data_IF_801752419832
#
_entry.id   IF_801752419832
#
_cell.length_a   1.000
_cell.length_b   1.000
_cell.length_c   1.000
_cell.angle_alpha   90.00
_cell.angle_beta   90.00
_cell.angle_gamma   90.00
#
_symmetry.space_group_name_H-M   'P 1'
#
loop_
_entity.id
_entity.type
_entity.pdbx_description
1 polymer ?
#
# COMPACT_ATOMS: atom_id res chain seq x y z
N UNK A 1 -9.85 7.82 -23.69
CA UNK A 1 -8.63 7.42 -23.19
C UNK A 1 -7.74 6.16 -23.68
N UNK A 2 -7.57 5.73 -24.60
CA UNK A 2 -6.83 4.33 -25.08
C UNK A 2 -5.98 3.94 -24.17
N UNK A 3 -6.17 3.43 -23.61
CA UNK A 3 -4.81 2.79 -22.80
C UNK A 3 -4.03 1.84 -23.45
N UNK A 4 -2.39 2.47 -23.70
CA UNK A 4 -2.06 1.13 -23.80
C UNK A 4 -1.34 0.04 -22.91
N UNK A 5 -2.07 -1.03 -23.59
CA UNK A 5 -1.92 -2.33 -22.64
C UNK A 5 -0.61 -2.77 -22.59
N UNK A 6 0.13 -2.43 -23.57
CA UNK A 6 1.96 -2.72 -23.54
C UNK A 6 2.47 -2.27 -21.97
N UNK A 7 1.88 -1.19 -21.41
CA UNK A 7 2.38 -0.41 -19.94
C UNK A 7 1.95 -1.36 -18.83
N UNK A 8 0.98 -1.61 -19.15
CA UNK A 8 0.34 -2.55 -17.74
C UNK A 8 1.11 -4.36 -17.55
N UNK A 9 1.33 -4.79 -19.17
CA UNK A 9 1.84 -5.86 -19.03
C UNK A 9 2.76 -6.27 -20.04
N UNK A 10 4.06 -6.79 -20.04
CA UNK A 10 5.21 -7.21 -20.75
C UNK A 10 4.32 -8.57 -22.03
N UNK A 11 3.42 -9.40 -21.35
CA UNK A 11 2.79 -10.54 -22.19
C UNK A 11 1.79 -10.38 -22.62
N UNK A 12 1.63 -11.23 -24.29
CA UNK A 12 0.96 -10.41 -25.30
C UNK A 12 -0.51 -11.11 -24.98
N UNK A 13 -0.73 -12.62 -24.41
CA UNK A 13 -1.54 -13.03 -23.56
C UNK A 13 -2.67 -11.85 -22.50
N UNK A 14 -1.67 -11.21 -21.69
CA UNK A 14 -2.12 -10.49 -21.00
C UNK A 14 -3.37 -9.41 -21.36
N UNK A 15 -2.27 -8.82 -22.32
CA UNK A 15 -3.00 -7.35 -23.46
C UNK A 15 -4.00 -8.06 -24.04
N UNK A 16 -4.16 -9.26 -24.54
CA UNK A 16 -5.58 -9.97 -25.05
C UNK A 16 -6.85 -9.97 -23.86
N UNK A 17 -6.33 -9.93 -23.08
CA UNK A 17 -7.54 -10.72 -21.96
C UNK A 17 -7.56 -8.99 -21.09
N UNK A 18 -6.44 -8.22 -21.18
CA UNK A 18 -7.16 -6.85 -20.44
C UNK A 18 -8.40 -6.27 -21.61
N UNK A 19 -7.94 -6.26 -22.87
CA UNK A 19 -8.80 -6.06 -24.01
C UNK A 19 -10.36 -6.37 -23.97
N UNK A 20 -10.06 -8.04 -23.81
CA UNK A 20 -11.85 -8.21 -23.46
C UNK A 20 -11.97 -7.89 -21.86
N UNK A 21 -11.47 -7.36 -21.30
CA UNK A 21 -11.71 -7.18 -20.10
C UNK A 21 -12.35 -5.80 -19.84
N UNK A 22 -11.56 -5.01 -20.52
CA UNK A 22 -12.31 -3.56 -20.88
C UNK A 22 -13.58 -3.77 -21.72
N UNK A 23 -14.08 -4.61 -22.86
CA UNK A 23 -15.28 -4.74 -23.71
C UNK A 23 -16.30 -5.52 -22.81
N UNK A 24 -15.83 -6.19 -21.59
CA UNK A 24 -16.71 -6.90 -20.91
C UNK A 24 -17.39 -6.06 -19.51
N UNK A 25 -16.50 -4.72 -19.54
CA UNK A 25 -16.92 -4.18 -18.16
C UNK A 25 -16.28 -4.94 -16.71
N UNK A 26 -15.39 -6.03 -16.90
CA UNK A 26 -14.68 -6.46 -15.82
C UNK A 26 -13.62 -5.57 -15.50
N UNK A 27 -13.89 -5.47 -13.85
CA UNK A 27 -12.72 -4.45 -13.52
C UNK A 27 -11.21 -5.46 -13.02
N UNK A 28 -10.28 -4.83 -13.18
CA UNK A 28 -9.09 -5.79 -13.51
C UNK A 28 -8.11 -4.88 -12.16
N UNK A 29 -7.19 -5.72 -12.00
CA UNK A 29 -6.08 -5.06 -10.80
C UNK A 29 -5.39 -4.04 -10.77
N UNK A 30 -5.35 -3.24 -12.34
CA UNK A 30 -4.56 -2.00 -12.65
C UNK A 30 -5.83 -1.22 -12.52
N UNK A 31 -6.70 -1.03 -12.45
CA UNK A 31 -7.93 -0.19 -12.50
C UNK A 31 -8.40 -0.10 -11.11
N UNK A 32 -7.92 -1.19 -10.37
CA UNK A 32 -7.96 -0.53 -8.86
C UNK A 32 -6.76 -0.41 -8.20
N UNK A 33 -5.45 -0.98 -9.01
CA UNK A 33 -4.39 0.15 -8.35
C UNK A 33 -4.27 1.47 -8.69
N UNK A 34 -5.14 1.88 -9.72
CA UNK A 34 -5.09 2.99 -10.92
C UNK A 34 -5.80 4.40 -9.82
N UNK A 35 -7.21 3.33 -9.53
CA UNK A 35 -8.31 3.92 -8.21
C UNK A 35 -7.47 4.46 -6.72
N UNK A 36 -6.06 4.02 -6.33
CA UNK A 36 -5.56 3.69 -4.94
C UNK A 36 -4.37 4.48 -5.03
N UNK A 37 -4.11 5.33 -6.41
CA UNK A 37 -3.16 6.43 -6.67
C UNK A 37 -3.42 7.75 -6.49
N UNK A 38 -2.99 8.42 -5.37
CA UNK A 38 -1.70 8.20 -4.30
C UNK A 38 -1.66 7.65 -3.88
N UNK A 39 -1.08 6.51 -3.58
CA UNK A 39 -1.37 5.85 -2.06
C UNK A 39 -0.93 6.54 -0.93
N UNK A 40 -0.87 6.12 0.79
CA UNK A 40 -0.93 6.84 1.72
C UNK A 40 -0.17 6.95 1.76
N UNK A 41 1.18 7.69 1.84
CA UNK A 41 2.34 8.00 1.90
C UNK A 41 3.30 7.39 3.41
N UNK A 42 2.31 7.65 4.29
CA UNK A 42 2.44 6.88 5.74
C UNK A 42 2.44 5.99 6.27
N UNK A 43 1.70 5.43 5.29
CA UNK A 43 1.58 3.56 5.14
C UNK A 43 2.96 3.28 4.29
N UNK A 44 3.08 3.89 3.22
CA UNK A 44 4.22 3.72 2.52
C UNK A 44 5.71 3.58 3.20
N UNK A 45 5.55 4.47 3.89
CA UNK A 45 7.36 4.73 4.83
C UNK A 45 7.02 4.12 5.93
N UNK A 46 5.42 3.32 6.36
CA UNK A 46 6.04 2.47 7.68
C UNK A 46 5.59 3.27 8.67
N UNK A 47 5.60 4.60 8.62
CA UNK A 47 4.54 5.71 9.95
C UNK A 47 3.62 5.68 10.48
N UNK A 48 2.61 4.77 10.02
CA UNK A 48 1.27 4.56 10.96
C UNK A 48 1.17 3.40 11.77
N UNK A 49 0.95 3.50 13.23
CA UNK A 49 0.51 2.40 13.72
C UNK A 49 -0.92 2.01 14.04
N UNK A 50 -1.24 1.13 13.76
CA UNK A 50 -2.34 0.71 14.19
C UNK A 50 -2.97 -0.75 15.02
N UNK A 51 -1.87 -0.45 15.64
CA UNK A 51 -1.64 -2.24 17.07
C UNK A 51 -2.44 -2.11 17.73
N UNK A 52 -3.10 -0.96 18.41
CA UNK A 52 -3.82 -0.76 19.79
C UNK A 52 -4.78 0.00 19.69
N UNK A 53 -5.99 0.48 20.33
CA UNK A 53 -7.14 1.24 20.15
C UNK A 53 -6.69 2.42 20.61
N UNK A 54 -5.34 3.06 21.01
CA UNK A 54 -5.44 4.39 21.60
C UNK A 54 -4.93 4.98 20.19
N UNK A 55 -4.33 4.90 18.85
CA UNK A 55 -4.08 5.02 17.67
C UNK A 55 -5.70 5.39 16.88
N UNK A 56 -5.47 5.56 15.34
CA UNK A 56 -4.25 5.25 14.81
C UNK A 56 -3.08 6.32 15.27
N UNK A 57 -2.00 6.08 15.66
CA UNK A 57 -0.49 6.76 15.72
C UNK A 57 -0.06 7.14 14.28
N UNK A 58 0.51 8.40 14.13
CA UNK A 58 1.58 8.57 13.21
C UNK A 58 2.72 9.88 13.27
N UNK A 59 4.19 8.96 13.08
CA UNK A 59 5.21 9.91 13.56
C UNK A 59 5.29 10.67 11.92
N UNK A 60 6.05 12.10 12.17
CA UNK A 60 6.06 13.21 11.38
C UNK A 60 7.50 12.44 10.95
N UNK A 61 7.70 12.89 9.28
CA UNK A 61 9.10 11.96 8.96
C UNK A 61 9.56 13.06 8.95
N UNK A 62 9.26 14.79 9.14
CA UNK A 62 10.30 15.80 9.17
C UNK A 62 10.75 15.97 10.37
N UNK A 63 10.14 15.84 11.20
CA UNK A 63 10.45 16.47 12.69
C UNK A 63 9.35 17.64 12.93
N UNK A 64 8.36 18.30 12.12
CA UNK A 64 7.76 19.43 12.70
C UNK A 64 6.13 18.77 13.32
N UNK A 65 6.20 17.29 12.73
CA UNK A 65 4.51 17.00 14.01
C UNK A 65 5.05 15.89 14.97
N UNK A 66 4.56 14.84 15.23
CA UNK A 66 4.19 13.94 16.76
C UNK A 66 5.48 13.15 15.99
N UNK A 67 6.71 13.03 17.24
CA UNK A 67 7.70 12.05 16.86
C UNK A 67 7.76 10.99 17.71
N UNK A 68 6.41 10.75 18.47
CA UNK A 68 6.33 9.24 18.88
C UNK A 68 4.59 9.17 19.14
N UNK A 69 4.34 8.43 18.99
CA UNK A 69 3.15 7.80 19.58
C UNK A 69 2.36 7.95 20.37
N UNK A 70 1.32 7.50 21.06
CA UNK A 70 0.58 7.80 22.63
C UNK A 70 1.28 6.93 23.40
N UNK A 71 1.82 5.66 23.19
CA UNK A 71 2.24 5.27 24.02
C UNK A 71 4.02 5.59 23.84
N UNK A 72 4.72 6.31 23.58
CA UNK A 72 5.64 6.84 23.12
C UNK A 72 6.66 6.19 22.54
N UNK A 73 5.91 5.07 21.51
CA UNK A 73 6.42 4.32 20.35
C UNK A 73 7.42 5.14 19.21
N UNK A 74 8.69 5.20 19.03
CA UNK A 74 8.92 6.44 17.87
C UNK A 74 8.89 6.02 16.73
N UNK A 75 9.76 5.99 15.54
CA UNK A 75 9.37 6.34 14.29
C UNK A 75 10.03 4.90 13.92
N UNK A 76 11.20 4.42 14.99
CA UNK A 76 11.93 2.61 14.33
C UNK A 76 11.09 1.83 14.97
N UNK A 77 10.25 2.20 16.17
CA UNK A 77 9.81 1.43 17.05
C UNK A 77 8.71 0.63 15.93
N UNK A 78 8.16 1.52 15.38
CA UNK A 78 6.75 1.49 14.74
C UNK A 78 7.09 1.11 13.20
N UNK A 79 7.92 1.07 12.51
CA UNK A 79 8.15 0.91 11.46
C UNK A 79 8.82 -0.78 11.57
N UNK A 80 9.69 -1.19 12.63
CA UNK A 80 10.21 -2.47 12.90
C UNK A 80 8.54 -3.17 13.45
N UNK A 81 8.35 -2.98 14.04
CA UNK A 81 6.44 -3.73 14.55
C UNK A 81 5.51 -3.80 13.21
N UNK A 82 5.32 -2.89 11.90
CA UNK A 82 4.75 -3.03 10.53
C UNK A 82 5.62 -4.14 9.57
N UNK A 83 7.08 -4.49 9.91
CA UNK A 83 7.65 -5.07 9.03
C UNK A 83 7.67 -6.28 9.72
N UNK A 84 7.65 -6.30 10.81
CA UNK A 84 8.10 -8.17 11.55
C UNK A 84 6.52 -8.47 11.40
N UNK A 85 5.19 -7.74 11.58
CA UNK A 85 3.93 -8.41 11.13
C UNK A 85 3.74 -9.17 10.12
N UNK A 86 4.42 -8.01 8.75
CA UNK A 86 4.33 -8.66 7.61
C UNK A 86 5.64 -10.09 7.31
N UNK A 87 6.50 -9.86 7.79
CA UNK A 87 7.29 -11.35 7.72
C UNK A 87 6.29 -12.37 8.63
N UNK A 88 5.82 -12.08 9.77
CA UNK A 88 5.30 -13.03 11.19
C UNK A 88 3.65 -13.89 9.95
N UNK A 89 3.44 -12.79 9.25
CA UNK A 89 2.23 -13.52 8.21
C UNK A 89 2.37 -14.13 7.17
N UNK A 90 3.59 -13.63 7.02
CA UNK A 90 4.04 -14.96 5.62
C UNK A 90 4.96 -15.95 5.83
N UNK A 91 5.31 -16.01 7.32
CA UNK A 91 5.73 -17.04 7.92
C UNK A 91 5.02 -18.30 8.50
N UNK A 92 3.71 -17.73 8.59
CA UNK A 92 2.89 -18.55 9.15
C UNK A 92 1.76 -19.20 8.09
N UNK A 93 2.03 -18.61 6.66
CA UNK A 93 0.30 -18.75 5.94
C UNK A 93 1.19 -20.41 5.21
#
# INVERSE_FOLDING_TARGET
MSKAYEELTITEDGQKLLKKAEKDQVETVWDRHQAQQPQCGYCDMGLSCRICAMGPCRVDPFGEGPQQGVCGADADIIVARNLCRMIAAGASS
#
